data_IF_826964616857
#
_entry.id   IF_826964616857
#
_cell.length_a   1.000
_cell.length_b   1.000
_cell.length_c   1.000
_cell.angle_alpha   90.00
_cell.angle_beta   90.00
_cell.angle_gamma   90.00
#
_symmetry.space_group_name_H-M   'P 1'
#
loop_
_entity.id
_entity.type
_entity.pdbx_description
1 polymer ?
#
# COMPACT_ATOMS: atom_id res chain seq x y z
N UNK A 1 -7.07 -7.69 -19.33
CA UNK A 1 -6.36 -6.49 -18.58
C UNK A 1 -4.95 -6.03 -19.47
N UNK A 2 -4.78 -6.49 -20.56
CA UNK A 2 -3.83 -5.39 -21.31
C UNK A 2 -4.03 -4.10 -21.94
N UNK A 3 -5.53 -3.96 -22.57
CA UNK A 3 -5.96 -2.96 -23.02
C UNK A 3 -6.48 -1.72 -21.82
N UNK A 4 -7.07 -1.97 -20.61
CA UNK A 4 -6.99 -0.99 -19.84
C UNK A 4 -5.59 -0.13 -19.51
N UNK A 5 -4.78 -1.06 -19.24
CA UNK A 5 -3.53 -0.79 -19.33
C UNK A 5 -2.87 -0.02 -20.07
N UNK A 6 -2.63 -0.08 -21.28
CA UNK A 6 -2.49 0.76 -22.80
C UNK A 6 -3.48 1.91 -22.44
N UNK A 7 -4.54 2.11 -22.36
CA UNK A 7 -5.23 3.15 -22.22
C UNK A 7 -4.73 4.11 -21.25
N UNK A 8 -4.26 3.61 -19.69
CA UNK A 8 -3.85 4.13 -18.57
C UNK A 8 -2.47 5.08 -19.15
N UNK A 9 -1.45 3.95 -19.50
CA UNK A 9 -0.32 4.29 -20.68
C UNK A 9 -0.46 5.63 -21.36
N UNK A 10 -1.29 5.47 -22.19
CA UNK A 10 -1.55 6.52 -23.14
C UNK A 10 -1.95 8.15 -22.28
N UNK A 11 -2.55 7.99 -21.33
CA UNK A 11 -3.26 9.42 -20.45
C UNK A 11 -1.72 9.68 -19.48
N UNK A 12 -1.15 8.70 -18.54
CA UNK A 12 -0.61 9.19 -17.91
C UNK A 12 0.80 9.85 -18.73
N UNK A 13 0.76 9.26 -19.84
CA UNK A 13 1.87 10.10 -20.98
C UNK A 13 1.67 11.15 -21.47
N UNK A 14 0.53 11.63 -21.90
CA UNK A 14 -0.44 13.17 -22.46
C UNK A 14 -0.26 13.84 -20.68
N UNK A 15 -0.48 13.10 -19.55
CA UNK A 15 -0.76 14.08 -18.56
C UNK A 15 1.09 14.59 -18.38
N UNK A 16 1.78 13.70 -18.33
CA UNK A 16 3.41 14.10 -18.15
C UNK A 16 3.75 15.20 -19.08
N UNK A 17 3.26 15.14 -20.29
CA UNK A 17 3.36 16.29 -20.97
C UNK A 17 2.83 17.83 -20.24
N UNK A 18 2.22 17.97 -19.38
CA UNK A 18 1.43 18.66 -18.86
C UNK A 18 2.16 19.61 -17.38
N UNK A 19 2.43 18.39 -16.27
CA UNK A 19 2.43 18.41 -15.16
C UNK A 19 3.94 17.85 -14.98
N UNK A 20 4.11 18.86 -13.83
CA UNK A 20 5.81 18.34 -13.22
C UNK A 20 5.51 17.38 -12.03
N UNK A 21 4.61 16.90 -12.04
CA UNK A 21 4.61 15.63 -10.93
C UNK A 21 4.63 14.50 -11.07
N UNK A 22 4.74 14.46 -12.50
CA UNK A 22 4.07 13.08 -13.36
C UNK A 22 5.95 12.68 -14.09
N UNK A 23 6.73 12.95 -13.83
CA UNK A 23 8.46 12.54 -14.41
C UNK A 23 8.53 11.67 -15.15
N UNK A 24 8.16 10.32 -13.93
CA UNK A 24 8.44 8.57 -13.85
C UNK A 24 7.42 7.83 -14.22
N UNK A 25 7.58 7.62 -15.13
CA UNK A 25 6.30 7.13 -16.22
C UNK A 25 6.41 5.51 -15.15
N UNK A 26 7.50 4.92 -15.56
CA UNK A 26 7.30 3.64 -14.43
C UNK A 26 6.86 3.53 -12.57
N UNK A 27 7.75 4.56 -12.56
CA UNK A 27 7.23 5.17 -10.81
C UNK A 27 5.82 5.06 -10.58
N UNK A 28 5.24 5.86 -11.57
CA UNK A 28 3.51 6.00 -11.29
C UNK A 28 2.73 4.90 -11.91
N UNK A 29 3.27 3.56 -12.39
CA UNK A 29 2.62 2.25 -12.85
C UNK A 29 3.16 1.41 -11.20
N UNK A 30 4.27 1.76 -10.88
CA UNK A 30 4.64 0.72 -10.16
C UNK A 30 3.96 1.16 -8.82
N UNK A 31 3.67 2.58 -8.33
CA UNK A 31 3.14 2.84 -7.14
C UNK A 31 1.44 2.56 -6.74
N UNK A 32 0.76 2.74 -8.29
CA UNK A 32 -0.30 2.14 -8.27
C UNK A 32 -0.86 0.77 -8.26
N UNK A 33 0.07 0.32 -8.54
CA UNK A 33 0.39 -1.27 -8.47
C UNK A 33 0.04 -1.96 -6.87
N UNK A 34 1.01 -1.25 -7.08
CA UNK A 34 1.18 -1.15 -5.02
C UNK A 34 0.66 -0.86 -4.14
N UNK A 35 -0.43 -0.22 -4.35
CA UNK A 35 -1.69 0.73 -3.49
C UNK A 35 -2.37 -0.56 -3.92
N UNK A 36 -2.86 -1.05 -5.13
CA UNK A 36 -4.24 -1.67 -5.77
C UNK A 36 -3.84 -3.22 -5.01
N UNK A 37 -2.41 -3.53 -4.71
CA UNK A 37 -1.98 -5.16 -3.98
C UNK A 37 -2.37 -5.06 -2.94
N UNK A 38 -2.28 -3.56 -2.16
CA UNK A 38 -2.46 -3.42 -0.42
C UNK A 38 -4.60 -3.87 -0.13
N UNK A 39 -5.14 -2.93 -1.32
CA UNK A 39 -6.31 -2.75 -1.29
C UNK A 39 -6.82 -4.35 -1.33
N UNK A 40 -6.28 -5.45 -2.32
CA UNK A 40 -6.78 -6.43 -2.76
C UNK A 40 -6.26 -7.40 -1.41
N UNK A 41 -5.22 -7.41 -0.73
CA UNK A 41 -4.64 -7.76 0.60
C UNK A 41 -5.81 -7.67 1.71
N UNK A 42 -6.34 -6.61 2.06
CA UNK A 42 -7.32 -6.48 2.91
C UNK A 42 -8.66 -7.34 2.69
N UNK A 43 -9.22 -6.86 1.18
CA UNK A 43 -10.76 -7.95 0.78
C UNK A 43 -10.30 -9.13 0.65
N UNK A 44 -8.86 -9.89 -0.10
CA UNK A 44 -9.38 -11.10 0.41
C UNK A 44 -8.76 -11.30 1.89
N UNK A 45 -8.32 -10.79 2.74
CA UNK A 45 -8.41 -11.00 3.81
C UNK A 45 -9.90 -11.40 4.82
N UNK A 46 -10.62 -10.44 4.37
CA UNK A 46 -12.20 -10.01 4.58
C UNK A 46 -12.85 -11.04 4.57
N UNK A 47 -12.91 -11.12 2.86
CA UNK A 47 -13.61 -12.75 1.98
C UNK A 47 -13.25 -14.06 2.42
N UNK A 48 -11.70 -13.88 3.30
CA UNK A 48 -11.30 -15.31 3.87
C UNK A 48 -12.32 -15.38 5.01
N UNK A 49 -12.10 -14.37 5.94
CA UNK A 49 -12.93 -14.47 7.58
C UNK A 49 -14.66 -14.81 7.13
N UNK A 50 -15.60 -14.42 5.82
CA UNK A 50 -16.97 -14.54 5.35
C UNK A 50 -16.66 -15.96 5.61
N UNK A 51 -15.65 -16.49 5.03
CA UNK A 51 -15.92 -18.36 4.36
C UNK A 51 -15.30 -19.28 5.69
N UNK A 52 -14.06 -18.43 6.46
CA UNK A 52 -13.60 -19.59 7.49
C UNK A 52 -13.45 -18.84 8.83
N UNK A 53 -13.93 -19.21 9.91
CA UNK A 53 -13.71 -18.21 10.89
C UNK A 53 -12.46 -18.89 11.94
N UNK A 54 -11.52 -19.10 10.85
CA UNK A 54 -10.04 -19.70 11.40
C UNK A 54 -8.98 -18.30 11.63
N UNK A 55 -7.96 -18.54 12.39
CA UNK A 55 -6.81 -17.38 12.24
C UNK A 55 -5.83 -17.95 11.61
N UNK A 56 -4.90 -17.32 10.91
CA UNK A 56 -3.80 -17.31 10.06
C UNK A 56 -2.55 -16.37 10.16
N UNK A 57 -1.28 -16.61 9.64
CA UNK A 57 0.02 -15.58 9.96
C UNK A 57 -0.12 -15.20 8.51
N UNK A 58 -0.24 -13.41 8.40
CA UNK A 58 -0.67 -13.02 7.61
C UNK A 58 0.87 -12.77 6.92
N UNK A 59 1.13 -13.08 5.40
CA UNK A 59 2.36 -12.94 4.93
C UNK A 59 2.99 -10.76 5.16
N UNK A 60 4.09 -11.44 5.77
CA UNK A 60 5.39 -10.56 6.01
C UNK A 60 5.28 -8.84 5.60
N UNK A 61 4.98 -7.72 6.00
CA UNK A 61 5.46 -7.19 5.23
C UNK A 61 6.87 -6.64 4.56
N UNK A 62 8.05 -7.29 4.66
CA UNK A 62 8.93 -7.38 3.70
C UNK A 62 8.96 -8.16 2.54
N UNK A 63 7.80 -9.37 3.60
CA UNK A 63 7.41 -10.39 1.78
C UNK A 63 6.31 -9.95 0.49
N UNK A 64 5.99 -8.87 0.87
CA UNK A 64 5.13 -8.41 -0.29
C UNK A 64 5.58 -7.79 -1.06
N UNK A 65 4.86 -7.24 -2.07
CA UNK A 65 5.45 -6.43 -3.46
C UNK A 65 5.89 -5.30 -2.89
N UNK A 66 5.66 -4.35 -2.03
CA UNK A 66 5.61 -3.19 -1.67
C UNK A 66 6.84 -3.65 -0.42
N UNK A 67 7.36 -4.60 -0.12
CA UNK A 67 8.53 -4.97 0.89
C UNK A 67 9.92 -4.80 0.12
N UNK A 68 9.33 -5.16 -0.97
CA UNK A 68 10.90 -5.89 -1.83
C UNK A 68 10.79 -4.68 -2.79
N UNK A 69 9.93 -4.14 -2.87
CA UNK A 69 10.06 -2.92 -3.80
C UNK A 69 10.56 -1.71 -3.21
N UNK A 70 10.81 -1.56 -1.81
CA UNK A 70 11.27 -1.03 -0.60
C UNK A 70 12.88 -1.20 -0.72
N UNK A 71 13.13 -2.48 -0.52
CA UNK A 71 14.77 -2.99 -0.30
C UNK A 71 15.49 -2.63 -1.35
N UNK A 72 14.43 -2.53 -2.86
CA UNK A 72 15.44 -2.39 -3.83
C UNK A 72 15.41 -1.06 -4.11
N UNK A 73 14.71 0.02 -3.49
CA UNK A 73 14.89 1.12 -3.81
C UNK A 73 15.48 2.26 -2.45
N UNK A 74 15.86 1.58 -1.63
CA UNK A 74 16.70 2.07 -0.41
C UNK A 74 17.38 2.90 -0.46
N UNK A 75 18.50 2.63 -1.52
CA UNK A 75 19.61 4.42 -2.03
C UNK A 75 18.82 4.84 -2.70
N UNK A 76 17.79 4.94 -3.24
CA UNK A 76 17.25 5.93 -4.11
C UNK A 76 17.30 7.81 -3.22
N UNK A 77 17.56 8.63 -3.78
CA UNK A 77 17.46 9.49 -2.96
C UNK A 77 16.21 10.17 -1.81
N UNK A 78 14.88 9.44 -2.86
CA UNK A 78 13.12 10.02 -2.19
C UNK A 78 13.98 9.01 -1.02
N UNK A 79 14.25 7.95 -0.98
CA UNK A 79 14.45 7.09 0.25
C UNK A 79 15.28 7.50 1.74
N UNK A 80 15.67 8.69 1.37
CA UNK A 80 16.29 9.44 2.18
C UNK A 80 15.58 10.30 3.16
N UNK A 81 14.37 10.45 3.17
CA UNK A 81 13.56 12.06 3.86
C UNK A 81 12.75 11.09 4.66
N UNK A 82 12.15 12.34 5.51
CA UNK A 82 11.14 11.66 6.31
C UNK A 82 10.06 10.85 6.08
N UNK A 83 9.17 11.04 4.77
CA UNK A 83 8.63 10.97 4.48
C UNK A 83 7.92 9.25 3.99
N UNK A 84 9.39 8.83 3.95
CA UNK A 84 10.34 7.10 3.00
C UNK A 84 10.09 6.76 4.72
N UNK A 85 10.77 7.12 5.85
CA UNK A 85 10.49 6.78 7.09
C UNK A 85 9.24 6.52 7.23
N UNK A 86 7.99 7.65 7.47
CA UNK A 86 6.68 7.46 7.51
C UNK A 86 6.01 6.27 6.67
N UNK A 87 6.26 5.78 5.33
CA UNK A 87 6.33 5.05 4.74
C UNK A 87 6.10 3.47 4.81
N UNK A 88 7.67 3.41 5.13
CA UNK A 88 7.99 2.56 6.43
C UNK A 88 7.14 1.88 7.60
N UNK A 89 7.18 2.83 8.43
CA UNK A 89 6.10 2.53 9.58
C UNK A 89 4.43 2.63 8.81
N UNK A 90 4.23 2.95 8.05
CA UNK A 90 2.52 2.78 7.87
C UNK A 90 2.44 1.39 7.01
N UNK A 91 3.60 0.78 6.27
CA UNK A 91 3.71 -0.45 5.78
C UNK A 91 3.82 -1.02 6.84
N UNK A 92 4.54 -1.41 7.25
CA UNK A 92 4.58 -2.08 9.06
C UNK A 92 2.95 -2.38 9.42
N UNK A 93 2.56 -0.89 10.14
CA UNK A 93 1.28 -1.14 10.56
C UNK A 93 -0.04 -1.56 9.89
N UNK A 94 -0.02 -1.36 8.26
CA UNK A 94 -1.18 -2.14 7.45
C UNK A 94 -0.78 -3.53 7.73
N UNK A 95 0.25 -4.27 7.50
CA UNK A 95 0.23 -6.04 8.28
C UNK A 95 -0.29 -6.33 9.56
N UNK A 96 0.53 -5.72 10.52
CA UNK A 96 -0.14 -5.31 12.08
C UNK A 96 -1.33 -5.95 12.00
N UNK A 97 -1.85 -4.48 11.47
CA UNK A 97 -3.33 -4.00 11.57
C UNK A 97 -4.22 -5.45 11.33
N UNK A 98 -4.33 -5.98 9.44
CA UNK A 98 -5.15 -6.92 9.13
C UNK A 98 -4.55 -8.27 10.13
N UNK A 99 -3.16 -8.44 10.46
CA UNK A 99 -3.10 -9.60 11.29
C UNK A 99 -3.99 -9.54 13.15
N UNK A 100 -4.09 -8.09 13.51
CA UNK A 100 -4.85 -8.07 14.89
C UNK A 100 -6.38 -8.13 14.16
N UNK A 101 -6.93 -8.05 13.22
CA UNK A 101 -8.01 -7.89 12.56
C UNK A 101 -8.44 -9.46 13.12
N UNK A 102 -7.88 -10.37 12.08
CA UNK A 102 -7.94 -11.39 11.83
C UNK A 102 -8.01 -12.17 13.72
N UNK A 103 -6.87 -12.27 14.44
CA UNK A 103 -7.48 -12.70 15.51
C UNK A 103 -8.23 -12.41 16.51
N UNK A 104 -8.42 -10.60 16.26
CA UNK A 104 -9.98 -10.03 17.05
C UNK A 104 -11.10 -10.50 16.60
N UNK A 105 -11.18 -11.02 15.27
CA UNK A 105 -12.27 -11.24 14.72
C UNK A 105 -12.43 -13.25 14.93
N UNK A 106 -11.30 -13.74 15.15
CA UNK A 106 -11.70 -15.27 15.62
C UNK A 106 -11.71 -15.55 16.84
N UNK A 107 -11.50 -14.59 17.80
CA UNK A 107 -11.35 -14.31 18.72
C UNK A 107 -13.42 -13.80 19.33
N UNK A 108 -13.77 -13.37 19.01
CA UNK A 108 -14.87 -12.95 18.55
C UNK A 108 -14.69 -11.48 19.72
N UNK A 109 -13.96 -10.70 19.29
CA UNK A 109 -14.14 -9.19 19.84
C UNK A 109 -15.09 -8.49 19.69
N UNK A 110 -15.08 -7.33 20.97
CA UNK A 110 -15.92 -6.47 20.83
C UNK A 110 -16.17 -5.38 19.25
N UNK A 111 -17.56 -5.07 19.37
CA UNK A 111 -17.44 -3.96 18.23
C UNK A 111 -16.44 -3.00 18.39
N UNK A 112 -16.62 -2.59 19.16
CA UNK A 112 -15.65 -1.34 19.63
C UNK A 112 -14.12 -1.73 19.66
N UNK A 113 -14.07 -3.14 19.51
CA UNK A 113 -11.99 -3.43 19.74
C UNK A 113 -12.53 -3.70 18.04
N UNK A 114 -13.20 -4.00 17.28
CA UNK A 114 -12.92 -4.41 15.47
C UNK A 114 -13.19 -2.78 15.18
N UNK A 115 -13.93 -2.04 15.44
CA UNK A 115 -14.39 -0.75 14.74
C UNK A 115 -12.75 0.27 15.40
N UNK A 116 -11.96 0.03 16.32
CA UNK A 116 -10.73 0.79 16.37
C UNK A 116 -9.71 -0.03 15.60
N UNK A 117 -9.72 -1.53 15.16
CA UNK A 117 -8.71 -2.04 14.64
C UNK A 117 -8.88 -1.32 13.38
N UNK A 118 -10.13 -1.69 12.61
CA UNK A 118 -10.40 -1.55 11.31
C UNK A 118 -10.07 0.34 11.05
N UNK A 119 -10.11 1.31 12.31
CA UNK A 119 -10.20 2.64 11.64
C UNK A 119 -8.37 2.99 12.13
N UNK A 120 -7.76 2.12 12.65
CA UNK A 120 -6.26 2.03 12.46
C UNK A 120 -5.93 1.59 11.34
N UNK A 121 -5.91 0.43 10.53
CA UNK A 121 -5.84 -0.16 9.96
C UNK A 121 -5.96 0.48 8.61
N UNK A 122 -7.10 1.40 8.10
CA UNK A 122 -7.37 2.25 7.06
C UNK A 122 -6.52 3.73 7.12
N UNK A 123 -6.20 4.58 8.24
CA UNK A 123 -5.26 5.24 8.76
C UNK A 123 -3.73 4.74 8.26
N UNK A 124 -3.56 3.71 8.55
CA UNK A 124 -2.30 3.02 8.01
C UNK A 124 -1.94 2.73 6.99
N UNK A 125 -3.47 2.60 6.24
CA UNK A 125 -3.24 2.48 4.63
C UNK A 125 -3.05 3.30 3.63
N UNK A 126 -3.66 4.45 4.22
CA UNK A 126 -3.89 5.77 3.82
C UNK A 126 -2.42 6.68 3.79
N UNK A 127 -1.97 6.12 5.28
CA UNK A 127 0.23 6.56 5.34
C UNK A 127 0.98 5.65 3.92
N UNK A 128 0.40 4.82 3.89
CA UNK A 128 1.13 4.07 2.90
C UNK A 128 0.68 4.95 1.76
N UNK A 129 -0.54 4.96 1.01
CA UNK A 129 -1.04 5.72 -0.54
C UNK A 129 -0.08 7.13 -0.50
N UNK A 130 -0.40 7.83 0.55
CA UNK A 130 0.42 9.09 0.85
C UNK A 130 1.40 8.83 0.42
N UNK A 131 2.59 8.34 1.12
CA UNK A 131 4.36 7.88 1.31
C UNK A 131 4.54 7.43 -0.41
N UNK A 132 3.64 6.54 -0.59
CA UNK A 132 3.55 6.23 -1.94
C UNK A 132 3.85 7.26 -3.57
N UNK A 133 2.59 8.35 -3.00
CA UNK A 133 2.78 9.34 -3.65
C UNK A 133 3.56 10.18 -3.44
N UNK A 134 4.21 10.80 -2.19
CA UNK A 134 5.19 11.49 -2.18
C UNK A 134 6.76 10.89 -2.60
N UNK A 135 6.66 9.72 -3.14
CA UNK A 135 8.10 9.16 -3.60
C UNK A 135 8.04 9.65 -4.96
N UNK A 136 6.69 9.47 -6.23
CA UNK A 136 6.23 10.03 -7.23
C UNK A 136 6.93 11.45 -7.46
N UNK A 137 6.89 12.62 -6.39
CA UNK A 137 6.67 13.96 -6.36
C UNK A 137 8.40 14.39 -5.92
N UNK A 138 9.01 13.88 -5.23
CA UNK A 138 10.02 13.65 -4.62
C UNK A 138 11.10 13.29 -5.85
N UNK A 139 11.00 12.38 -6.24
CA UNK A 139 11.92 11.75 -7.50
C UNK A 139 11.95 12.66 -8.89
N UNK A 140 10.64 13.45 -9.06
CA UNK A 140 10.36 14.84 -10.13
C UNK A 140 10.83 16.10 -9.68
N UNK A 141 11.21 16.45 -8.43
CA UNK A 141 12.00 17.72 -7.95
C UNK A 141 13.38 17.40 -7.49
N UNK A 142 13.97 16.11 -8.20
CA UNK A 142 15.60 16.25 -7.89
C UNK A 142 16.24 15.61 -9.52
#
# INVERSE_FOLDING_TARGET
MTQTFEHMLTRVTYEKSADQQNCDVGLIFDTAKLKIDHINFKENTYNKLKSEITSWKVTSHHECNLGKWINEHKSSAFAQTSEWNALLKHHEDVHKGVQNYIDSYVANASMETMENISRELEIATLGVFQGLDHVKTTKCKG
#
